data_IF_713716204827
#
_entry.id   IF_713716204827
#
_cell.length_a   1.000
_cell.length_b   1.000
_cell.length_c   1.000
_cell.angle_alpha   90.00
_cell.angle_beta   90.00
_cell.angle_gamma   90.00
#
_symmetry.space_group_name_H-M   'P 1'
#
loop_
_entity.id
_entity.type
_entity.pdbx_description
1 polymer ?
#
# COMPACT_ATOMS: atom_id res chain seq x y z
N UNK A 1 24.65 33.12 4.65
CA UNK A 1 24.23 31.75 5.30
C UNK A 1 24.85 30.70 4.94
N UNK A 2 24.56 29.68 5.52
CA UNK A 2 26.00 28.28 4.87
C UNK A 2 25.32 27.45 3.56
N UNK A 3 26.01 27.91 2.67
CA UNK A 3 25.66 27.41 1.02
C UNK A 3 25.58 25.85 0.90
N UNK A 4 25.83 24.91 2.23
CA UNK A 4 26.22 23.73 2.66
C UNK A 4 24.90 22.81 3.13
N UNK A 5 23.71 23.48 3.37
CA UNK A 5 22.95 22.42 4.48
C UNK A 5 21.73 21.76 3.17
N UNK A 6 22.14 20.36 2.77
CA UNK A 6 21.44 19.70 2.30
C UNK A 6 20.70 19.15 2.80
N UNK A 7 18.93 19.05 2.84
CA UNK A 7 18.02 18.52 3.69
C UNK A 7 18.15 17.13 3.37
N UNK A 8 18.38 16.70 4.22
CA UNK A 8 18.97 15.05 4.36
C UNK A 8 17.13 13.92 3.32
N UNK A 9 16.33 14.73 3.51
CA UNK A 9 15.45 14.39 2.78
C UNK A 9 14.91 14.93 1.48
N UNK A 10 15.39 15.82 0.91
CA UNK A 10 15.67 16.17 -0.37
C UNK A 10 14.46 17.43 -0.31
N UNK A 11 14.18 18.02 -1.61
CA UNK A 11 12.96 18.76 -1.72
C UNK A 11 11.46 17.90 -2.09
N UNK A 12 10.53 17.37 -0.80
CA UNK A 12 9.48 16.76 -1.79
C UNK A 12 8.99 17.62 -2.76
N UNK A 13 9.54 17.05 -4.14
CA UNK A 13 8.90 17.21 -4.95
C UNK A 13 7.69 16.38 -4.78
N UNK A 14 6.26 17.13 -5.66
CA UNK A 14 4.72 16.83 -5.19
C UNK A 14 5.14 15.78 -6.84
N UNK A 15 4.48 14.23 -6.41
CA UNK A 15 5.05 13.66 -7.68
C UNK A 15 4.11 13.90 -8.94
N UNK A 16 4.52 13.93 -10.24
CA UNK A 16 3.02 14.57 -11.16
C UNK A 16 1.94 13.69 -11.06
N UNK A 17 0.75 14.28 -11.14
CA UNK A 17 -0.58 13.74 -11.37
C UNK A 17 -0.28 12.00 -11.23
N UNK A 18 -0.37 11.60 -10.59
CA UNK A 18 -0.34 9.72 -10.66
C UNK A 18 -0.87 9.05 -11.61
N UNK A 19 -0.16 8.78 -12.62
CA UNK A 19 -0.17 7.77 -13.44
C UNK A 19 -0.76 6.62 -13.17
N UNK A 20 -2.56 6.49 -14.21
CA UNK A 20 -2.46 5.11 -13.61
C UNK A 20 -1.67 3.62 -14.13
N UNK A 21 -1.06 2.92 -13.04
CA UNK A 21 -0.20 1.75 -13.20
C UNK A 21 -1.30 0.80 -13.92
N UNK A 22 -0.93 0.77 -15.44
CA UNK A 22 -1.74 -0.28 -16.12
C UNK A 22 -1.26 -1.58 -15.79
N UNK A 23 -0.37 -1.65 -15.67
CA UNK A 23 0.29 -3.43 -15.26
C UNK A 23 -0.40 -4.08 -13.35
N UNK A 24 -1.07 -3.05 -12.67
CA UNK A 24 -1.64 -2.86 -11.59
C UNK A 24 -2.86 -3.02 -11.77
N UNK A 25 -3.16 -2.67 -12.32
CA UNK A 25 -4.92 -2.49 -13.37
C UNK A 25 -5.23 -4.21 -13.57
N UNK A 26 -4.32 -4.48 -14.89
CA UNK A 26 -4.41 -5.84 -15.20
C UNK A 26 -3.92 -7.01 -14.43
N UNK A 27 -3.36 -7.09 -13.42
CA UNK A 27 -3.34 -7.79 -12.18
C UNK A 27 -4.71 -7.79 -11.08
N UNK A 28 -5.16 -6.58 -11.10
CA UNK A 28 -6.53 -6.62 -10.11
C UNK A 28 -7.22 -7.33 -10.83
N UNK A 29 -7.57 -7.08 -12.32
CA UNK A 29 -8.31 -7.44 -13.16
C UNK A 29 -8.59 -9.14 -13.29
N UNK A 30 -7.62 -9.58 -13.46
CA UNK A 30 -7.11 -11.21 -13.45
C UNK A 30 -7.33 -11.69 -12.08
N UNK A 31 -7.28 -11.04 -11.00
CA UNK A 31 -7.79 -11.44 -9.72
C UNK A 31 -8.72 -11.51 -9.62
N UNK A 32 -10.21 -10.77 -10.42
CA UNK A 32 -11.32 -10.02 -9.75
C UNK A 32 -12.28 -11.52 -10.72
N UNK A 33 -11.65 -11.79 -11.93
CA UNK A 33 -12.10 -12.73 -12.72
C UNK A 33 -12.11 -13.90 -12.47
N UNK A 34 -10.81 -14.40 -11.62
CA UNK A 34 -10.72 -15.37 -10.66
C UNK A 34 -11.42 -15.59 -9.84
N UNK A 35 -12.12 -14.35 -8.84
CA UNK A 35 -12.97 -14.31 -7.56
C UNK A 35 -13.86 -14.84 -8.22
N UNK A 36 -14.70 -14.46 -9.60
CA UNK A 36 -15.78 -14.51 -10.39
C UNK A 36 -16.41 -16.05 -10.56
N UNK A 37 -15.10 -16.30 -11.23
CA UNK A 37 -15.08 -18.03 -11.35
C UNK A 37 -15.64 -18.61 -10.41
N UNK A 38 -15.16 -18.00 -9.06
CA UNK A 38 -14.94 -18.88 -8.07
C UNK A 38 -13.76 -19.70 -7.26
N UNK A 39 -12.35 -19.51 -8.21
CA UNK A 39 -11.11 -19.87 -8.25
C UNK A 39 -11.00 -18.96 -6.81
N UNK A 40 -10.97 -18.01 -6.82
CA UNK A 40 -10.46 -16.99 -5.27
C UNK A 40 -12.06 -16.77 -4.28
N UNK A 41 -11.72 -17.41 -3.39
CA UNK A 41 -13.06 -17.69 -2.38
C UNK A 41 -12.79 -16.89 -1.05
N UNK A 42 -11.18 -15.75 -1.25
CA UNK A 42 -10.89 -15.12 -0.12
C UNK A 42 -9.76 -13.96 -0.18
N UNK A 43 -9.21 -12.84 0.08
CA UNK A 43 -8.44 -11.98 0.18
C UNK A 43 -7.91 -11.03 1.36
N UNK A 44 -6.85 -11.08 1.41
CA UNK A 44 -6.17 -10.20 2.21
C UNK A 44 -5.25 -9.96 1.65
N UNK A 45 -5.45 -8.12 1.85
CA UNK A 45 -4.52 -7.00 0.48
C UNK A 45 -3.90 -5.79 1.58
N UNK A 46 -2.86 -5.72 1.38
CA UNK A 46 -1.88 -4.41 1.21
C UNK A 46 -1.77 -3.53 0.28
N UNK A 47 -2.58 -2.63 0.61
CA UNK A 47 -2.26 -1.48 -0.68
C UNK A 47 -2.01 0.18 -0.36
N UNK A 48 -0.85 0.13 -1.22
CA UNK A 48 0.12 1.86 -1.04
C UNK A 48 -0.73 2.49 -1.89
N UNK A 49 -1.75 3.54 -0.99
CA UNK A 49 -2.08 4.70 -1.81
C UNK A 49 -1.02 6.27 -2.59
N UNK A 50 -1.58 6.48 -3.27
CA UNK A 50 -0.85 7.95 -4.09
C UNK A 50 -0.01 8.57 -3.55
N UNK A 51 -0.70 8.81 -2.27
CA UNK A 51 -0.36 9.58 -1.07
C UNK A 51 0.51 8.91 -0.23
N UNK A 52 1.27 8.00 -0.54
CA UNK A 52 2.07 6.88 0.74
C UNK A 52 1.25 6.44 1.72
N UNK A 53 0.22 6.63 1.57
CA UNK A 53 -0.81 5.99 3.10
C UNK A 53 -0.76 4.55 2.57
N UNK A 54 -0.96 2.99 3.55
CA UNK A 54 -0.89 1.87 3.34
C UNK A 54 -2.57 1.77 3.76
N UNK A 55 -3.03 0.96 3.02
CA UNK A 55 -4.30 0.73 3.57
C UNK A 55 -4.03 -1.23 3.86
N UNK A 56 -5.29 -1.93 4.54
CA UNK A 56 -5.51 -2.99 4.50
C UNK A 56 -6.69 -3.23 4.49
N UNK A 57 -6.78 -4.79 4.10
CA UNK A 57 -8.40 -4.69 3.34
C UNK A 57 -8.27 -6.71 3.63
N UNK A 58 -9.57 -7.04 3.88
CA UNK A 58 -9.77 -8.62 3.61
C UNK A 58 -11.28 -8.74 3.44
N UNK A 59 -11.25 -9.79 2.72
CA UNK A 59 -12.71 -10.49 2.57
C UNK A 59 -12.86 -11.63 2.18
N UNK A 60 -14.00 -12.73 2.72
CA UNK A 60 -13.91 -13.94 2.52
C UNK A 60 -13.46 -15.08 3.05
N UNK A 61 -13.11 -16.19 2.55
CA UNK A 61 -12.30 -17.05 3.76
C UNK A 61 -10.87 -16.93 3.67
N UNK A 62 -10.01 -16.28 4.45
CA UNK A 62 -8.90 -15.58 4.76
C UNK A 62 -8.37 -16.88 5.40
N UNK A 63 -8.39 -17.38 6.40
CA UNK A 63 -8.34 -18.21 7.60
C UNK A 63 -6.88 -17.33 8.21
N UNK A 64 -5.42 -17.88 8.36
CA UNK A 64 -4.44 -17.29 9.03
C UNK A 64 -3.59 -15.75 7.89
N UNK A 65 -3.98 -15.73 6.82
CA UNK A 65 -3.28 -14.43 6.23
C UNK A 65 -3.99 -13.50 6.67
N UNK A 66 -5.01 -13.38 7.28
CA UNK A 66 -5.06 -12.33 8.17
C UNK A 66 -4.30 -11.43 9.09
N UNK A 67 -3.49 -12.34 9.64
CA UNK A 67 -2.41 -11.75 10.71
C UNK A 67 -1.33 -10.96 10.07
N UNK A 68 -1.37 -11.28 8.94
CA UNK A 68 -0.22 -10.66 7.95
C UNK A 68 -0.54 -9.16 8.01
N UNK A 69 -2.03 -9.31 7.73
CA UNK A 69 -2.43 -7.81 7.44
C UNK A 69 -2.32 -7.03 8.70
N UNK A 70 -2.32 -7.26 9.65
CA UNK A 70 -2.54 -7.17 11.42
C UNK A 70 -0.80 -6.06 11.22
N UNK A 71 0.04 -6.99 11.31
CA UNK A 71 1.31 -7.02 11.09
C UNK A 71 2.09 -5.33 10.17
N UNK A 72 1.16 -6.09 8.84
CA UNK A 72 1.81 -4.32 8.16
C UNK A 72 0.98 -3.18 8.53
N UNK A 73 -0.23 -3.04 9.00
CA UNK A 73 -0.91 -2.20 10.17
C UNK A 73 0.18 -1.42 11.06
N UNK A 74 0.62 -2.49 11.97
CA UNK A 74 1.31 -2.69 12.99
C UNK A 74 3.03 -1.80 12.67
N UNK A 75 2.94 -2.58 11.38
CA UNK A 75 4.65 -1.37 11.18
C UNK A 75 4.27 -0.03 10.40
N UNK A 76 3.32 0.16 10.12
CA UNK A 76 2.94 1.63 9.02
C UNK A 76 3.07 2.79 10.36
N UNK A 77 1.93 2.07 11.84
CA UNK A 77 1.82 2.57 12.64
C UNK A 77 3.06 3.42 13.64
N UNK A 78 3.92 2.63 13.71
CA UNK A 78 5.21 2.06 14.14
C UNK A 78 5.80 3.45 13.29
N UNK A 79 5.95 2.85 12.17
CA UNK A 79 6.60 4.03 11.53
C UNK A 79 6.43 5.40 11.72
N UNK A 80 4.81 5.99 11.46
CA UNK A 80 4.38 6.95 11.68
C UNK A 80 4.66 7.97 13.20
N UNK A 81 4.84 6.88 14.26
CA UNK A 81 4.98 7.11 15.29
C UNK A 81 6.52 8.03 15.14
N UNK A 82 7.47 7.44 14.81
CA UNK A 82 9.33 7.04 14.46
C UNK A 82 9.54 8.34 13.58
N UNK A 83 8.53 8.30 12.90
CA UNK A 83 8.53 10.10 12.05
C UNK A 83 8.12 10.85 12.61
N UNK A 84 7.29 10.87 13.59
CA UNK A 84 7.14 11.72 14.15
C UNK A 84 5.38 12.90 13.47
N UNK A 85 4.96 11.51 12.98
CA UNK A 85 3.77 11.63 11.64
C UNK A 85 2.36 11.44 12.48
#
# INVERSE_FOLDING_TARGET
>A
MADNVVALRGVLKPRPEAEINERLVEELTRLLDAARAGEIVGMAGTYLHKDRRASYSFAGAVGTFSLIGGLECAKERLLAIVLGR
#
